data_IF_275936525906
#
_entry.id   IF_275936525906
#
_cell.length_a   1.000
_cell.length_b   1.000
_cell.length_c   1.000
_cell.angle_alpha   90.00
_cell.angle_beta   90.00
_cell.angle_gamma   90.00
#
_symmetry.space_group_name_H-M   'P 1'
#
loop_
_entity.id
_entity.type
_entity.pdbx_description
1 polymer ?
#
# COMPACT_ATOMS: atom_id res chain seq x y z
N UNK A 1 -17.36 16.66 10.79
CA UNK A 1 -17.02 15.03 10.83
C UNK A 1 -16.55 14.86 9.16
N UNK A 2 -15.40 14.26 8.86
CA UNK A 2 -15.37 14.07 7.60
C UNK A 2 -16.10 12.96 6.87
N UNK A 3 -16.36 13.10 5.68
CA UNK A 3 -17.01 12.40 5.51
C UNK A 3 -16.65 10.78 5.52
N UNK A 4 -17.92 9.73 4.93
CA UNK A 4 -17.52 8.12 5.53
C UNK A 4 -16.33 7.81 4.48
N UNK A 5 -16.20 7.98 3.66
CA UNK A 5 -15.45 7.68 2.72
C UNK A 5 -13.94 8.06 3.12
N UNK A 6 -13.68 9.64 3.66
CA UNK A 6 -12.50 10.00 3.81
C UNK A 6 -12.07 9.53 4.60
N UNK A 7 -13.08 8.85 5.73
CA UNK A 7 -12.32 8.24 6.79
C UNK A 7 -11.70 6.73 6.31
N UNK A 8 -12.45 6.02 5.38
CA UNK A 8 -11.99 4.63 5.00
C UNK A 8 -10.56 5.36 4.38
N UNK A 9 -10.84 5.99 3.62
CA UNK A 9 -9.14 6.49 3.21
C UNK A 9 -7.81 6.59 4.32
N UNK A 10 -8.44 7.74 4.91
CA UNK A 10 -7.57 7.99 6.39
C UNK A 10 -6.74 6.95 7.15
N UNK A 11 -7.61 5.82 7.39
CA UNK A 11 -7.80 4.40 8.06
C UNK A 11 -6.62 4.11 7.18
N UNK A 12 -7.10 3.62 5.68
CA UNK A 12 -6.00 2.83 4.79
C UNK A 12 -4.25 3.46 4.34
N UNK A 13 -4.28 4.63 4.28
CA UNK A 13 -3.26 5.89 4.33
C UNK A 13 -2.58 6.05 5.45
N UNK A 14 -3.37 5.83 6.66
CA UNK A 14 -2.24 5.61 8.17
C UNK A 14 -2.12 4.24 8.34
N UNK A 15 -2.51 3.12 8.36
CA UNK A 15 -2.51 1.84 8.18
C UNK A 15 -0.79 1.78 7.27
N UNK A 16 -0.83 2.15 6.03
CA UNK A 16 0.13 1.99 5.24
C UNK A 16 1.58 3.16 5.47
N UNK A 17 1.45 3.99 5.64
CA UNK A 17 2.55 4.26 6.53
C UNK A 17 2.98 4.17 7.81
N UNK A 18 1.99 3.76 8.86
CA UNK A 18 2.90 2.84 9.96
C UNK A 18 3.65 1.37 9.56
N UNK A 19 3.11 0.56 8.72
CA UNK A 19 3.68 -0.54 8.14
C UNK A 19 5.29 0.21 7.04
N UNK A 20 5.19 0.69 6.39
CA UNK A 20 6.60 1.54 6.24
C UNK A 20 7.16 2.34 7.39
N UNK A 21 6.99 3.01 8.07
CA UNK A 21 7.75 2.73 9.02
C UNK A 21 8.35 1.75 10.13
N UNK A 22 7.17 0.87 10.45
CA UNK A 22 8.34 -0.53 10.89
C UNK A 22 8.89 -1.06 9.84
N UNK A 23 8.78 -0.86 8.69
CA UNK A 23 9.75 -1.91 7.83
C UNK A 23 11.28 -0.71 7.69
N UNK A 24 11.51 0.70 7.73
CA UNK A 24 12.31 1.38 8.10
C UNK A 24 13.09 1.45 9.44
N UNK A 25 12.38 1.07 10.22
CA UNK A 25 12.80 0.29 11.78
C UNK A 25 13.78 -0.73 11.92
N UNK A 26 12.42 -1.28 11.33
CA UNK A 26 12.82 -3.04 11.31
C UNK A 26 13.38 -3.68 9.94
N UNK A 27 13.95 -3.41 9.26
CA UNK A 27 13.66 -4.46 7.98
C UNK A 27 13.50 -5.89 7.77
N UNK A 28 14.41 -6.50 9.04
CA UNK A 28 14.54 -8.07 9.45
C UNK A 28 12.71 -8.36 9.53
N UNK A 29 12.05 -7.39 10.01
CA UNK A 29 10.60 -7.62 10.27
C UNK A 29 9.91 -7.74 9.00
N UNK A 30 9.91 -6.39 7.94
CA UNK A 30 9.46 -6.31 7.09
C UNK A 30 10.07 -7.55 5.73
N UNK A 31 11.05 -7.97 5.93
CA UNK A 31 11.85 -9.28 4.99
C UNK A 31 11.25 -10.19 5.19
N UNK A 32 10.87 -10.23 7.02
CA UNK A 32 10.15 -11.38 6.71
C UNK A 32 8.17 -11.60 6.28
N UNK A 33 7.61 -10.54 6.54
CA UNK A 33 6.14 -9.81 6.29
C UNK A 33 6.40 -10.42 4.94
N UNK A 34 7.24 -10.11 3.90
CA UNK A 34 7.05 -9.97 2.43
C UNK A 34 7.55 -11.52 1.67
N UNK A 35 8.47 -11.84 2.78
CA UNK A 35 9.06 -13.38 2.45
C UNK A 35 10.06 -13.18 1.32
N UNK A 36 10.90 -12.06 1.58
CA UNK A 36 12.05 -11.68 0.73
C UNK A 36 13.36 -11.68 1.92
N UNK A 37 13.97 -12.72 1.61
CA UNK A 37 15.62 -12.74 2.14
C UNK A 37 16.67 -11.80 1.34
N UNK A 38 17.61 -11.39 2.22
CA UNK A 38 18.57 -10.34 2.11
C UNK A 38 19.59 -11.57 1.01
N UNK A 39 20.30 -11.32 0.41
CA UNK A 39 21.10 -12.14 -0.29
C UNK A 39 22.27 -12.01 0.03
N UNK A 40 22.54 -13.41 1.47
CA UNK A 40 23.85 -13.65 1.94
C UNK A 40 25.30 -13.71 1.35
N UNK A 41 25.33 -13.68 0.11
CA UNK A 41 26.43 -13.06 -1.13
C UNK A 41 27.30 -11.93 -0.34
N UNK A 42 28.48 -12.07 0.29
CA UNK A 42 29.06 -11.15 1.07
C UNK A 42 29.60 -10.16 -0.43
N UNK A 43 29.77 -10.42 -1.95
CA UNK A 43 30.01 -9.91 -2.84
C UNK A 43 28.81 -9.07 -3.49
N UNK A 44 27.92 -9.22 -2.88
CA UNK A 44 25.94 -8.44 -3.27
C UNK A 44 26.03 -7.47 -1.95
N UNK A 45 26.28 -6.39 -1.82
CA UNK A 45 25.97 -5.95 -0.42
C UNK A 45 25.05 -4.92 -0.97
N UNK A 46 23.91 -5.49 -0.60
CA UNK A 46 22.41 -4.42 -0.56
C UNK A 46 21.85 -4.59 0.79
N UNK A 47 22.11 -6.25 0.83
CA UNK A 47 21.08 -6.35 2.88
C UNK A 47 19.90 -5.89 2.52
N UNK A 48 19.16 -4.92 3.84
CA UNK A 48 18.52 -4.39 4.22
C UNK A 48 18.37 -2.92 3.47
N UNK A 49 19.54 -2.75 2.64
CA UNK A 49 19.20 -0.91 2.27
C UNK A 49 17.51 -1.02 1.58
N UNK A 50 17.58 -1.89 0.62
CA UNK A 50 16.31 -2.12 -0.14
C UNK A 50 14.87 -2.10 0.23
N UNK A 51 14.85 -3.25 1.64
CA UNK A 51 14.07 -2.99 2.40
C UNK A 51 13.46 -1.54 2.94
N UNK A 52 14.21 -1.08 3.50
CA UNK A 52 14.21 0.55 4.22
C UNK A 52 13.80 1.31 3.24
N UNK A 53 14.67 1.21 2.20
CA UNK A 53 14.26 2.17 0.40
C UNK A 53 12.69 2.16 0.25
N UNK A 54 12.39 0.87 -0.03
CA UNK A 54 11.16 0.65 -0.75
C UNK A 54 9.70 0.34 0.02
N UNK A 55 10.52 -0.48 0.68
CA UNK A 55 9.24 -0.97 2.28
C UNK A 55 9.06 -0.12 3.17
N UNK A 56 10.37 0.40 3.44
CA UNK A 56 10.25 1.86 4.81
C UNK A 56 10.05 3.23 4.32
N UNK A 57 11.36 3.66 3.43
CA UNK A 57 11.08 4.86 3.06
C UNK A 57 10.00 5.39 1.97
N UNK A 58 9.91 4.72 0.69
CA UNK A 58 8.96 5.22 -0.07
C UNK A 58 7.51 4.80 0.51
N UNK A 59 6.95 3.96 0.98
CA UNK A 59 5.91 3.21 1.78
C UNK A 59 5.40 4.94 2.63
N UNK A 60 6.09 5.07 3.22
CA UNK A 60 5.98 5.60 4.57
C UNK A 60 5.77 7.03 3.91
N UNK A 61 6.41 7.97 3.08
CA UNK A 61 6.21 9.19 2.71
C UNK A 61 5.28 9.55 1.13
N UNK A 62 5.09 7.87 0.80
CA UNK A 62 4.26 8.09 -0.32
C UNK A 62 2.14 8.05 0.54
N UNK A 63 2.52 7.19 1.26
CA UNK A 63 0.88 7.55 2.03
C UNK A 63 0.64 8.51 3.14
N UNK A 64 1.73 8.97 3.86
CA UNK A 64 1.87 10.24 4.30
C UNK A 64 1.87 11.53 3.65
N UNK A 65 1.99 11.49 3.00
CA UNK A 65 2.02 13.09 1.80
C UNK A 65 0.22 12.61 1.19
N UNK A 66 -0.29 11.74 1.37
CA UNK A 66 -1.47 11.31 0.85
C UNK A 66 -2.50 11.78 1.32
N UNK A 67 -1.89 11.29 3.08
CA UNK A 67 -2.63 11.55 3.99
C UNK A 67 -3.05 12.68 4.51
N UNK A 68 -1.64 13.43 4.29
CA UNK A 68 -1.71 15.39 4.55
C UNK A 68 -2.43 15.94 3.37
N UNK A 69 -2.36 15.69 2.33
CA UNK A 69 -3.41 16.18 1.10
C UNK A 69 -4.66 15.83 1.58
N UNK A 70 -5.46 14.38 1.69
CA UNK A 70 -6.50 14.30 1.97
C UNK A 70 -7.15 15.12 3.20
N UNK A 71 -6.31 15.33 4.05
CA UNK A 71 -6.74 16.01 5.45
C UNK A 71 -7.18 17.84 4.82
N UNK A 72 -6.08 18.45 3.82
CA UNK A 72 -6.28 19.59 3.33
C UNK A 72 -7.74 19.80 3.49
N UNK A 73 -8.65 21.07 4.63
CA UNK A 73 -9.67 21.68 4.17
C UNK A 73 -9.92 22.64 3.46
N UNK A 74 -9.03 23.46 2.47
CA UNK A 74 -9.37 24.21 1.06
C UNK A 74 -8.89 23.85 0.13
N UNK A 75 -8.93 22.15 -0.18
CA UNK A 75 -8.84 21.55 -1.11
C UNK A 75 -9.72 20.88 -1.78
N UNK A 76 -10.52 21.31 -2.77
CA UNK A 76 -11.69 20.46 -3.40
C UNK A 76 -11.59 19.11 -3.82
N UNK A 77 -12.14 18.10 -3.30
CA UNK A 77 -12.74 16.84 -3.49
C UNK A 77 -11.88 15.96 -5.01
N UNK A 78 -11.85 16.75 -6.14
CA UNK A 78 -11.37 16.40 -7.16
C UNK A 78 -10.13 16.29 -7.02
N UNK A 79 -9.47 17.22 -6.39
CA UNK A 79 -7.79 17.02 -6.44
C UNK A 79 -7.27 16.63 -5.48
N UNK A 80 -8.17 16.14 -4.62
CA UNK A 80 -7.56 15.31 -3.43
C UNK A 80 -7.85 13.48 -4.19
N UNK A 81 -8.92 13.32 -4.85
CA UNK A 81 -9.27 12.19 -5.72
C UNK A 81 -8.32 12.31 -6.73
N UNK A 82 -7.39 13.00 -7.33
CA UNK A 82 -6.40 12.62 -8.10
C UNK A 82 -5.02 12.14 -7.97
N UNK A 83 -4.69 13.16 -6.25
CA UNK A 83 -3.69 13.05 -5.37
C UNK A 83 -4.08 11.21 -5.10
N UNK A 84 -4.55 10.32 -4.68
CA UNK A 84 -5.24 9.23 -4.37
C UNK A 84 -5.11 8.30 -5.27
N UNK A 85 -5.76 8.45 -6.24
CA UNK A 85 -5.93 7.72 -7.32
C UNK A 85 -4.25 6.77 -7.96
N UNK A 86 -3.30 7.44 -8.46
CA UNK A 86 -1.93 6.41 -8.53
C UNK A 86 -1.27 5.65 -7.28
N UNK A 87 -1.77 6.02 -5.84
CA UNK A 87 -1.73 5.19 -4.36
C UNK A 87 -2.54 3.98 -4.92
N UNK A 88 -3.98 4.35 -5.09
CA UNK A 88 -4.71 3.29 -4.93
C UNK A 88 -4.77 2.34 -5.84
N UNK A 89 -4.67 2.19 -7.44
CA UNK A 89 -4.36 1.83 -8.48
C UNK A 89 -3.09 1.20 -8.03
N UNK A 90 -1.90 1.60 -7.82
CA UNK A 90 -0.83 0.56 -6.78
C UNK A 90 -0.96 -0.48 -6.26
N UNK A 91 -1.96 -0.04 -5.31
CA UNK A 91 -2.53 -1.85 -3.87
C UNK A 91 -3.28 -2.30 -4.84
N UNK A 92 -4.41 -1.82 -6.39
CA UNK A 92 -5.38 -3.00 -6.61
C UNK A 92 -4.15 -3.51 -7.65
N UNK A 93 -3.26 -3.05 -8.54
CA UNK A 93 -2.22 -3.61 -9.01
C UNK A 93 -1.26 -4.51 -8.32
N UNK A 94 -1.09 -4.31 -7.51
CA UNK A 94 -0.13 -5.70 -6.04
C UNK A 94 -1.43 -7.00 -6.22
N UNK A 95 -2.16 -6.55 -5.79
CA UNK A 95 -3.69 -7.65 -5.45
C UNK A 95 -3.84 -8.47 -7.06
N UNK A 96 -3.73 -7.97 -8.50
CA UNK A 96 -3.94 -8.38 -9.32
C UNK A 96 -2.93 -9.14 -9.77
N UNK A 97 -1.72 -8.98 -9.47
CA UNK A 97 -0.29 -9.40 -9.71
C UNK A 97 -0.20 -10.88 -8.98
N UNK A 98 -0.27 -10.86 -7.17
CA UNK A 98 -0.70 -11.88 -6.93
C UNK A 98 -1.75 -12.62 -7.45
N UNK A 99 -2.78 -11.97 -8.15
CA UNK A 99 -3.54 -13.59 -8.10
C UNK A 99 -3.60 -13.73 -9.58
N UNK A 100 -2.80 -12.91 -10.63
CA UNK A 100 -1.86 -13.61 -11.86
C UNK A 100 -1.05 -14.77 -11.48
N UNK A 101 0.06 -14.43 -10.69
CA UNK A 101 0.90 -15.46 -9.76
C UNK A 101 0.40 -16.66 -9.45
N UNK A 102 -0.87 -16.72 -8.80
CA UNK A 102 -1.69 -17.57 -8.33
C UNK A 102 -1.81 -18.91 -9.38
N UNK A 103 -2.41 -17.80 -10.47
CA UNK A 103 -2.48 -19.35 -11.99
C UNK A 103 -1.04 -19.16 -12.59
N UNK A 104 -0.05 -18.46 -12.87
CA UNK A 104 1.17 -18.65 -13.68
C UNK A 104 1.85 -19.40 -13.11
N UNK A 105 1.96 -18.95 -11.54
CA UNK A 105 3.42 -19.44 -10.79
C UNK A 105 3.00 -20.63 -9.96
N UNK A 106 2.16 -21.62 -10.27
CA UNK A 106 1.59 -23.01 -9.02
C UNK A 106 2.34 -23.73 -9.20
N UNK A 107 3.39 -23.88 -9.60
CA UNK A 107 4.75 -24.46 -8.66
C UNK A 107 5.37 -23.53 -7.88
N UNK A 108 5.51 -22.55 -8.18
CA UNK A 108 6.37 -21.62 -7.17
C UNK A 108 6.33 -21.23 -5.86
N UNK A 109 4.52 -20.69 -6.37
CA UNK A 109 3.64 -20.66 -5.20
C UNK A 109 3.40 -21.60 -4.03
N UNK A 110 4.39 -22.01 -3.46
CA UNK A 110 4.32 -23.16 -2.41
C UNK A 110 3.91 -22.47 -1.07
N UNK A 111 3.33 -21.53 -0.98
CA UNK A 111 3.09 -20.96 -0.08
C UNK A 111 1.79 -21.73 1.01
N UNK A 112 2.45 -22.37 2.11
CA UNK A 112 2.15 -22.24 3.34
C UNK A 112 2.13 -21.14 3.92
N UNK A 113 1.40 -20.05 3.35
CA UNK A 113 1.83 -18.22 3.62
C UNK A 113 0.57 -17.61 3.60
N UNK A 114 1.49 -16.27 3.61
CA UNK A 114 0.36 -15.12 3.99
C UNK A 114 -0.32 -14.95 2.35
N UNK A 115 -0.09 -15.22 1.19
CA UNK A 115 -0.34 -14.97 0.02
C UNK A 115 -2.01 -14.91 -0.20
N UNK A 116 -2.92 -16.01 0.53
CA UNK A 116 -4.12 -16.03 0.95
C UNK A 116 -4.99 -14.25 1.41
N UNK A 117 -4.05 -13.89 2.21
CA UNK A 117 -4.22 -12.36 3.19
C UNK A 117 -4.00 -11.58 2.52
N UNK A 118 -2.70 -11.53 1.71
CA UNK A 118 -2.02 -10.30 1.21
C UNK A 118 -3.27 -10.04 0.25
N UNK A 119 -3.76 -10.77 -0.99
CA UNK A 119 -4.65 -10.80 -1.95
C UNK A 119 -5.86 -9.68 -1.38
N UNK A 120 -6.61 -10.09 -0.82
CA UNK A 120 -7.73 -9.77 -0.31
C UNK A 120 -7.42 -7.92 0.65
N UNK A 121 -6.46 -8.24 0.93
CA UNK A 121 -5.58 -6.82 1.78
C UNK A 121 -5.26 -5.75 1.29
N UNK A 122 -4.56 -6.20 0.07
CA UNK A 122 -4.04 -5.19 -1.04
C UNK A 122 -5.62 -4.83 -1.88
N UNK A 123 -6.48 -5.65 -2.29
CA UNK A 123 -7.68 -4.64 -2.67
C UNK A 123 -8.19 -3.84 -1.67
N UNK A 124 -8.94 -4.56 -0.96
CA UNK A 124 -9.16 -3.71 -0.04
C UNK A 124 -8.88 -2.11 0.60
N UNK A 125 -7.31 -2.18 0.49
CA UNK A 125 -6.46 -0.67 0.87
C UNK A 125 -6.82 -0.36 -0.37
N UNK A 126 -6.60 -1.23 -1.93
CA UNK A 126 -6.88 -0.19 -2.82
C UNK A 126 -8.15 0.55 -3.04
N UNK A 127 -9.53 -0.20 -2.77
CA UNK A 127 -10.78 0.30 -2.59
C UNK A 127 -11.07 1.27 -1.77
N UNK A 128 -10.64 1.25 -0.21
CA UNK A 128 -10.74 1.78 0.89
C UNK A 128 -9.82 3.43 0.26
N UNK A 129 -8.58 3.54 -0.36
CA UNK A 129 -7.89 4.27 -0.60
C UNK A 129 -8.55 5.26 -1.42
N UNK A 130 -9.66 4.57 -2.53
CA UNK A 130 -9.97 5.37 -3.57
C UNK A 130 -11.51 5.83 -2.44
N UNK A 131 -12.03 5.29 -1.85
CA UNK A 131 -13.53 5.43 -1.43
C UNK A 131 -13.44 7.31 -1.82
N UNK A 132 -13.09 8.48 -1.23
CA UNK A 132 -13.28 9.66 -2.11
C UNK A 132 -14.04 9.91 -3.42
N UNK A 133 -13.43 8.58 -4.13
CA UNK A 133 -13.86 9.19 -5.79
C UNK A 133 -15.30 8.44 -5.39
N UNK A 134 -15.88 7.63 -4.39
CA UNK A 134 -17.57 7.45 -4.65
C UNK A 134 -18.26 8.87 -4.40
N UNK A 135 -17.47 9.41 -3.36
CA UNK A 135 -18.01 10.73 -3.10
C UNK A 135 -18.36 12.06 -3.95
N UNK A 136 -17.84 11.88 -5.28
CA UNK A 136 -17.81 12.90 -5.89
C UNK A 136 -18.93 12.37 -6.76
N UNK A 137 -19.61 11.53 -7.06
CA UNK A 137 -20.84 11.01 -7.93
C UNK A 137 -22.28 11.45 -7.00
N UNK A 138 -22.34 11.20 -5.51
CA UNK A 138 -23.09 12.21 -4.60
C UNK A 138 -23.63 13.04 -4.94
N UNK A 139 -22.26 13.92 -4.82
CA UNK A 139 -22.20 15.84 -5.08
C UNK A 139 -22.73 16.21 -6.03
N UNK A 140 -23.54 15.47 -7.35
CA UNK A 140 -24.01 15.65 -8.64
C UNK A 140 -25.37 15.42 -8.33
N UNK A 141 -25.94 15.05 -7.56
CA UNK A 141 -27.16 14.39 -7.71
C UNK A 141 -27.70 15.68 -6.69
#
# INVERSE_FOLDING_TARGET
>A
MPPIYDLFAMIALGFCAALGMGALVSPKWAAGVVRLVADPDPDKPGGFSEFRATYGGLLLLIHLSALIILLQDGLALPYKVIALFPIAMGWLGAGMGRLLSLVLDRAENRANGLIPVWIPMELILGFAILAPAFGLGASLE
#
